data_IF_288503470622
#
_entry.id   IF_288503470622
#
_cell.length_a   1.000
_cell.length_b   1.000
_cell.length_c   1.000
_cell.angle_alpha   90.00
_cell.angle_beta   90.00
_cell.angle_gamma   90.00
#
_symmetry.space_group_name_H-M   'P 1'
#
loop_
_entity.id
_entity.type
_entity.pdbx_description
1 polymer ?
#
# COMPACT_ATOMS: atom_id res chain seq x y z
N UNK A 1 9.80 -27.19 -53.86
CA UNK A 1 8.54 -25.83 -53.41
C UNK A 1 9.48 -25.67 -52.48
N UNK A 2 9.82 -24.14 -52.07
CA UNK A 2 9.99 -23.23 -51.12
C UNK A 2 8.16 -22.33 -51.24
N UNK A 3 7.44 -22.21 -50.11
CA UNK A 3 7.46 -22.36 -48.61
C UNK A 3 6.18 -22.28 -48.14
N UNK A 4 5.97 -22.12 -46.76
CA UNK A 4 4.86 -21.70 -46.20
C UNK A 4 5.35 -22.54 -45.11
N UNK A 5 6.70 -21.60 -44.36
CA UNK A 5 7.06 -21.62 -42.70
C UNK A 5 6.10 -20.65 -41.70
N UNK A 6 5.02 -21.11 -41.65
CA UNK A 6 3.83 -20.52 -40.91
C UNK A 6 3.26 -21.14 -39.44
N UNK A 7 4.46 -21.75 -39.07
CA UNK A 7 4.81 -22.17 -37.15
C UNK A 7 4.98 -20.84 -36.45
N UNK A 8 4.39 -20.08 -36.78
CA UNK A 8 4.20 -19.00 -35.62
C UNK A 8 3.77 -19.45 -34.45
N UNK A 9 4.88 -19.79 -33.42
CA UNK A 9 4.80 -20.33 -31.81
C UNK A 9 3.36 -19.27 -31.70
N UNK A 10 2.02 -20.35 -32.19
CA UNK A 10 0.74 -19.62 -31.42
C UNK A 10 0.90 -19.76 -29.85
N UNK A 11 0.89 -18.32 -29.23
CA UNK A 11 1.11 -18.39 -27.45
C UNK A 11 -0.28 -17.86 -27.38
N UNK A 12 -0.99 -18.52 -26.35
CA UNK A 12 -1.99 -17.74 -25.58
C UNK A 12 -1.47 -16.10 -24.75
N UNK A 13 -2.67 -15.14 -24.90
CA UNK A 13 -2.01 -14.26 -24.03
C UNK A 13 -2.26 -14.67 -22.95
N UNK A 14 -1.41 -13.36 -21.79
CA UNK A 14 -1.62 -14.01 -20.50
C UNK A 14 -2.78 -13.55 -19.46
N UNK A 15 -3.31 -12.78 -20.18
CA UNK A 15 -5.00 -12.32 -19.82
C UNK A 15 -5.70 -13.39 -19.97
N UNK A 16 -6.14 -13.68 -21.54
CA UNK A 16 -6.75 -14.93 -22.16
C UNK A 16 -6.41 -16.22 -20.78
N UNK A 17 -5.33 -16.65 -20.92
CA UNK A 17 -4.71 -18.13 -19.93
C UNK A 17 -5.59 -17.83 -18.38
N UNK A 18 -5.24 -16.77 -18.07
CA UNK A 18 -5.76 -16.57 -16.84
C UNK A 18 -6.84 -16.82 -16.35
N UNK A 19 -7.84 -16.14 -17.67
CA UNK A 19 -9.25 -16.33 -17.68
C UNK A 19 -9.76 -17.58 -17.72
N UNK A 20 -9.01 -18.52 -18.29
CA UNK A 20 -9.14 -19.92 -18.89
C UNK A 20 -9.00 -20.76 -16.98
N UNK A 21 -7.83 -20.49 -16.79
CA UNK A 21 -7.29 -20.66 -15.35
C UNK A 21 -8.41 -20.24 -14.13
N UNK A 22 -8.63 -19.22 -14.23
CA UNK A 22 -10.34 -18.55 -13.58
C UNK A 22 -11.30 -19.47 -13.45
N UNK A 23 -11.79 -19.93 -14.70
CA UNK A 23 -12.72 -20.61 -15.09
C UNK A 23 -12.60 -22.25 -14.37
N UNK A 24 -11.38 -22.83 -15.10
CA UNK A 24 -11.30 -24.09 -14.25
C UNK A 24 -11.18 -24.10 -12.78
N UNK A 25 -10.66 -23.53 -12.48
CA UNK A 25 -10.27 -23.31 -10.31
C UNK A 25 -11.71 -23.01 -10.00
N UNK A 26 -12.84 -22.73 -10.48
CA UNK A 26 -14.14 -22.82 -9.70
C UNK A 26 -14.61 -24.10 -9.85
N UNK A 27 -14.10 -25.24 -10.87
CA UNK A 27 -14.37 -26.44 -10.57
C UNK A 27 -13.41 -27.65 -10.60
N UNK A 28 -12.58 -27.14 -9.26
CA UNK A 28 -11.16 -27.93 -8.86
C UNK A 28 -11.49 -29.79 -8.99
N UNK A 29 -12.79 -30.29 -8.74
CA UNK A 29 -12.75 -31.46 -8.55
C UNK A 29 -13.53 -32.74 -9.79
N UNK A 30 -14.31 -31.78 -11.03
CA UNK A 30 -14.51 -32.37 -11.93
C UNK A 30 -13.78 -31.63 -13.49
N UNK A 31 -13.59 -30.91 -13.44
CA UNK A 31 -13.06 -30.10 -14.54
C UNK A 31 -13.81 -29.83 -15.48
N UNK A 32 -13.65 -28.99 -16.26
CA UNK A 32 -14.57 -28.42 -17.10
C UNK A 32 -14.59 -29.40 -18.70
N UNK A 33 -15.85 -30.18 -19.04
CA UNK A 33 -15.64 -30.72 -20.24
C UNK A 33 -15.09 -29.95 -21.55
N UNK A 34 -14.74 -30.11 -22.45
CA UNK A 34 -13.66 -29.17 -23.23
C UNK A 34 -14.99 -28.60 -24.72
N UNK A 35 -15.59 -29.43 -24.86
CA UNK A 35 -16.32 -28.35 -25.76
C UNK A 35 -17.32 -27.96 -24.90
N UNK A 36 -17.17 -27.76 -23.52
CA UNK A 36 -18.47 -26.90 -22.92
C UNK A 36 -17.54 -25.32 -22.21
N UNK A 37 -15.89 -25.70 -22.87
CA UNK A 37 -15.33 -24.53 -22.01
C UNK A 37 -15.77 -23.03 -22.47
N UNK A 38 -16.24 -22.53 -24.05
CA UNK A 38 -16.68 -21.52 -24.57
C UNK A 38 -17.91 -20.87 -23.69
N UNK A 39 -19.10 -22.27 -23.39
CA UNK A 39 -19.71 -21.77 -22.99
C UNK A 39 -19.70 -21.20 -21.34
N UNK A 40 -18.84 -21.73 -20.58
CA UNK A 40 -18.55 -21.29 -19.37
C UNK A 40 -17.47 -19.80 -19.35
N UNK A 41 -16.98 -19.53 -20.46
CA UNK A 41 -15.88 -18.29 -20.58
C UNK A 41 -17.56 -17.50 -20.98
N UNK A 42 -18.19 -17.58 -21.94
CA UNK A 42 -19.05 -16.59 -21.99
C UNK A 42 -19.93 -16.46 -20.78
N UNK A 43 -20.55 -16.91 -19.94
CA UNK A 43 -20.93 -17.33 -18.68
C UNK A 43 -20.10 -16.48 -17.48
N UNK A 44 -19.40 -16.68 -17.46
CA UNK A 44 -18.25 -16.04 -16.35
C UNK A 44 -17.90 -14.49 -16.84
N UNK A 45 -17.99 -13.90 -18.20
CA UNK A 45 -17.41 -12.83 -18.37
C UNK A 45 -18.50 -11.51 -19.15
N UNK A 46 -19.57 -12.50 -19.45
CA UNK A 46 -20.40 -12.05 -20.14
C UNK A 46 -20.03 -11.32 -21.48
N UNK A 47 -19.27 -12.24 -22.21
CA UNK A 47 -18.93 -11.63 -23.65
C UNK A 47 -18.07 -12.98 -24.59
N UNK A 48 -18.45 -13.81 -25.21
CA UNK A 48 -18.14 -15.21 -25.98
C UNK A 48 -16.26 -14.35 -26.30
N UNK A 49 -15.50 -15.67 -25.97
CA UNK A 49 -14.48 -16.27 -26.68
C UNK A 49 -14.42 -16.72 -28.16
N UNK A 50 -13.87 -15.94 -28.84
CA UNK A 50 -13.73 -16.09 -29.94
C UNK A 50 -12.79 -16.65 -30.64
N UNK A 51 -12.34 -18.32 -31.10
CA UNK A 51 -11.01 -19.16 -31.19
C UNK A 51 -10.45 -18.18 -32.43
N UNK A 52 -11.86 -17.65 -33.39
CA UNK A 52 -10.67 -17.55 -34.73
C UNK A 52 -9.98 -15.69 -34.57
N UNK A 53 -10.80 -15.45 -33.88
CA UNK A 53 -10.05 -14.00 -33.65
C UNK A 53 -8.45 -14.38 -33.07
N UNK A 54 -8.77 -15.30 -31.75
CA UNK A 54 -7.37 -15.45 -31.17
C UNK A 54 -6.31 -16.19 -31.70
N UNK A 55 -6.59 -16.72 -33.24
CA UNK A 55 -5.75 -17.50 -34.25
C UNK A 55 -6.05 -19.06 -34.07
N UNK A 56 -7.48 -19.93 -33.28
CA UNK A 56 -7.13 -21.17 -33.53
C UNK A 56 -8.62 -21.42 -34.19
N UNK A 57 -8.52 -22.54 -34.88
CA UNK A 57 -9.51 -23.11 -35.51
C UNK A 57 -10.49 -23.42 -34.66
N UNK A 58 -10.09 -24.52 -33.70
CA UNK A 58 -10.72 -25.16 -32.93
C UNK A 58 -10.27 -25.55 -31.64
N UNK A 59 -11.27 -25.51 -30.29
CA UNK A 59 -10.97 -25.68 -29.17
C UNK A 59 -9.82 -26.98 -28.95
N UNK A 60 -9.48 -27.61 -29.44
CA UNK A 60 -8.12 -28.47 -29.09
C UNK A 60 -6.69 -27.79 -29.25
N UNK A 61 -6.99 -27.36 -30.50
CA UNK A 61 -5.54 -26.39 -30.74
C UNK A 61 -5.50 -25.57 -29.69
N UNK A 62 -6.24 -24.71 -29.38
CA UNK A 62 -6.36 -23.94 -27.70
C UNK A 62 -5.61 -24.24 -26.85
N UNK A 63 -6.64 -25.60 -26.52
CA UNK A 63 -5.90 -26.06 -25.21
C UNK A 63 -4.38 -26.48 -25.20
N UNK A 64 -4.33 -27.32 -26.54
CA UNK A 64 -2.99 -27.69 -26.47
C UNK A 64 -1.99 -26.15 -25.88
N UNK A 65 -2.21 -25.12 -27.05
CA UNK A 65 -1.11 -23.94 -26.55
C UNK A 65 -1.79 -23.74 -25.18
N UNK A 66 -2.35 -24.08 -24.96
CA UNK A 66 -2.39 -23.56 -22.83
C UNK A 66 -1.27 -24.17 -22.32
N UNK A 67 -1.39 -25.63 -22.57
CA UNK A 67 -0.25 -26.58 -22.01
C UNK A 67 0.84 -26.44 -22.41
N UNK A 68 1.25 -26.37 -23.55
CA UNK A 68 2.57 -25.92 -23.90
C UNK A 68 3.44 -24.65 -23.45
N UNK A 69 2.08 -23.88 -23.23
CA UNK A 69 2.97 -22.58 -22.42
C UNK A 69 2.93 -22.15 -20.95
N UNK A 70 2.80 -23.45 -20.40
CA UNK A 70 3.05 -24.04 -19.14
C UNK A 70 1.53 -23.34 -18.31
N UNK A 71 0.66 -23.00 -18.47
CA UNK A 71 -0.51 -22.49 -17.76
C UNK A 71 -0.81 -23.77 -16.50
N UNK A 72 -1.61 -23.78 -15.40
CA UNK A 72 -1.48 -24.61 -14.71
C UNK A 72 -2.93 -25.65 -14.79
N UNK A 73 -2.83 -25.93 -15.92
CA UNK A 73 -3.99 -26.75 -16.92
C UNK A 73 -3.45 -28.29 -17.14
N UNK A 74 -4.53 -29.08 -16.83
CA UNK A 74 -4.34 -30.42 -17.43
C UNK A 74 -6.15 -30.97 -18.06
N UNK A 75 -5.26 -31.77 -19.01
CA UNK A 75 -6.50 -32.75 -19.65
C UNK A 75 -6.68 -33.98 -18.84
N UNK A 76 -8.00 -34.24 -18.14
CA UNK A 76 -8.11 -35.13 -17.85
C UNK A 76 -9.16 -36.31 -18.78
N UNK A 77 -9.40 -37.55 -18.07
CA UNK A 77 -10.19 -38.63 -18.84
C UNK A 77 -10.88 -38.95 -17.86
N UNK A 78 -12.76 -38.13 -18.48
CA UNK A 78 -13.16 -39.08 -17.64
C UNK A 78 -14.10 -40.23 -17.56
N UNK A 79 -14.27 -40.77 -16.37
CA UNK A 79 -15.29 -41.82 -16.14
C UNK A 79 -16.22 -42.24 -17.39
N UNK A 80 -16.95 -41.01 -17.74
CA UNK A 80 -18.03 -41.21 -18.52
C UNK A 80 -17.50 -41.17 -20.28
N UNK A 81 -15.88 -41.44 -20.44
CA UNK A 81 -15.32 -40.93 -21.69
C UNK A 81 -15.37 -39.38 -22.31
N UNK A 82 -15.93 -38.51 -21.07
CA UNK A 82 -15.60 -37.11 -21.70
C UNK A 82 -14.11 -36.39 -21.45
N UNK A 83 -13.15 -35.93 -22.27
CA UNK A 83 -12.16 -34.95 -21.58
C UNK A 83 -12.35 -33.94 -21.49
N UNK A 84 -11.66 -33.60 -20.21
CA UNK A 84 -12.41 -32.35 -19.28
C UNK A 84 -10.56 -31.47 -19.19
N UNK A 85 -10.57 -30.18 -18.98
CA UNK A 85 -9.67 -29.56 -18.39
C UNK A 85 -9.87 -29.38 -17.15
N UNK A 86 -8.86 -29.24 -16.54
CA UNK A 86 -8.64 -29.29 -14.86
C UNK A 86 -7.45 -28.15 -14.84
N UNK A 87 -7.96 -27.74 -13.50
CA UNK A 87 -6.49 -27.18 -12.60
C UNK A 87 -5.50 -28.10 -12.16
N UNK A 88 -4.17 -28.46 -12.44
CA UNK A 88 -3.25 -28.90 -11.84
C UNK A 88 -3.16 -27.88 -10.65
N UNK A 89 -3.30 -28.96 -9.36
CA UNK A 89 -3.12 -28.32 -7.76
C UNK A 89 -1.21 -27.62 -7.49
N UNK A 90 -0.85 -28.28 -7.87
CA UNK A 90 0.84 -28.31 -7.67
C UNK A 90 1.12 -27.52 -8.54
N UNK A 91 1.02 -27.17 -9.73
CA UNK A 91 1.38 -26.00 -10.62
C UNK A 91 0.78 -24.66 -10.60
N UNK A 92 -0.64 -25.01 -10.14
CA UNK A 92 -1.30 -23.66 -10.07
C UNK A 92 0.00 -22.84 -8.77
N UNK A 93 -0.17 -23.81 -8.15
CA UNK A 93 0.56 -22.47 -6.54
C UNK A 93 1.64 -22.38 -7.26
N UNK A 94 2.68 -23.38 -7.83
CA UNK A 94 4.23 -22.55 -8.00
C UNK A 94 3.77 -21.65 -9.73
N UNK A 95 2.49 -21.76 -10.50
CA UNK A 95 2.63 -20.33 -11.22
C UNK A 95 2.04 -18.95 -10.63
N UNK A 96 0.75 -19.21 -9.75
CA UNK A 96 0.39 -18.22 -9.10
C UNK A 96 1.39 -17.36 -8.12
N UNK A 97 2.55 -18.08 -7.75
CA UNK A 97 3.62 -17.58 -7.06
C UNK A 97 4.25 -16.83 -7.98
N UNK A 98 4.81 -16.95 -9.25
CA UNK A 98 4.96 -16.77 -10.31
C UNK A 98 4.57 -15.55 -10.57
N UNK A 99 3.17 -14.98 -10.76
CA UNK A 99 2.70 -14.17 -10.83
C UNK A 99 2.27 -13.25 -10.34
N UNK A 100 2.38 -13.61 -8.49
CA UNK A 100 2.77 -12.38 -7.60
C UNK A 100 3.83 -11.76 -7.60
N UNK A 101 5.66 -12.97 -7.69
CA UNK A 101 6.72 -12.34 -7.53
C UNK A 101 6.45 -11.35 -8.45
N UNK A 102 6.18 -11.81 -9.97
CA UNK A 102 6.22 -10.95 -11.12
C UNK A 102 5.54 -9.77 -10.99
N UNK A 103 4.77 -9.85 -9.90
CA UNK A 103 3.39 -8.56 -9.52
C UNK A 103 2.68 -8.09 -11.44
N UNK A 104 2.18 -8.75 -11.62
CA UNK A 104 1.31 -9.16 -13.11
C UNK A 104 -0.32 -9.02 -12.38
N UNK A 105 -0.14 -7.81 -11.89
CA UNK A 105 -1.49 -7.32 -10.99
C UNK A 105 -3.68 -7.89 -11.91
N UNK A 106 -2.66 -7.35 -13.37
CA UNK A 106 -4.23 -8.00 -13.93
C UNK A 106 -4.63 -9.38 -14.18
N UNK A 107 -3.78 -10.35 -14.05
CA UNK A 107 -3.61 -11.77 -13.61
C UNK A 107 -4.82 -11.94 -12.16
N UNK A 108 -3.72 -11.34 -11.18
CA UNK A 108 -4.45 -11.83 -9.98
C UNK A 108 -5.85 -11.08 -10.05
N UNK A 109 -6.21 -9.87 -10.48
CA UNK A 109 -7.66 -9.30 -10.56
C UNK A 109 -8.33 -10.09 -11.14
N UNK A 110 -8.12 -10.75 -12.54
CA UNK A 110 -8.65 -11.71 -12.98
C UNK A 110 -9.17 -13.26 -11.93
N UNK A 111 -8.40 -13.75 -11.56
CA UNK A 111 -8.33 -14.63 -10.73
C UNK A 111 -8.89 -14.60 -9.28
N UNK A 112 -9.08 -13.39 -9.00
CA UNK A 112 -9.19 -12.98 -6.94
C UNK A 112 -11.41 -12.82 -7.20
N UNK A 113 -11.96 -12.67 -8.09
CA UNK A 113 -13.23 -13.10 -7.98
C UNK A 113 -13.39 -11.93 -6.60
N UNK A 114 -13.06 -10.87 -6.58
CA UNK A 114 -13.48 -9.38 -5.60
C UNK A 114 -14.87 -8.92 -6.09
N UNK A 115 -15.30 -8.14 -4.96
CA UNK A 115 -16.50 -7.49 -5.63
C UNK A 115 -16.23 -6.44 -6.48
N UNK A 116 -17.13 -5.86 -7.53
CA UNK A 116 -16.46 -4.53 -8.03
C UNK A 116 -16.63 -3.06 -7.76
N UNK A 117 -16.98 -3.19 -5.96
CA UNK A 117 -16.72 -2.23 -5.84
C UNK A 117 -15.58 -1.64 -4.74
N UNK A 118 -14.62 -3.36 -4.93
CA UNK A 118 -13.57 -2.78 -4.03
C UNK A 118 -12.75 -2.78 -5.29
N UNK A 119 -11.27 -2.16 -4.68
CA UNK A 119 -10.43 -1.78 -5.46
C UNK A 119 -9.16 -2.88 -6.40
N UNK A 120 -9.09 -2.77 -7.63
CA UNK A 120 -8.06 -3.83 -7.91
C UNK A 120 -6.96 -3.67 -7.27
N UNK A 121 -5.98 -4.91 -7.66
CA UNK A 121 -5.00 -5.24 -7.03
C UNK A 121 -3.73 -4.31 -7.91
N UNK A 122 -2.78 -3.46 -7.02
CA UNK A 122 -1.46 -2.68 -8.24
C UNK A 122 -2.31 -1.23 -7.88
N UNK A 123 -3.46 -0.80 -7.37
CA UNK A 123 -4.01 0.07 -7.26
C UNK A 123 -3.27 1.02 -5.87
N UNK A 124 -2.76 2.07 -6.45
CA UNK A 124 -1.65 2.96 -5.72
C UNK A 124 -3.23 3.74 -4.96
N UNK A 125 -3.18 4.53 -3.87
CA UNK A 125 -3.85 5.63 -3.16
C UNK A 125 -2.93 7.01 -3.37
N UNK A 126 -4.00 7.98 -3.86
CA UNK A 126 -3.04 9.47 -4.37
C UNK A 126 -2.58 9.82 -3.25
N UNK A 127 -0.67 9.99 -3.10
CA UNK A 127 -0.18 10.92 -2.56
C UNK A 127 -0.16 12.13 -2.56
N UNK A 128 -1.05 12.68 -1.25
CA UNK A 128 -0.99 14.02 -0.24
C UNK A 128 0.43 14.56 -0.87
N UNK A 129 0.25 15.47 -1.59
CA UNK A 129 1.06 17.06 -2.04
C UNK A 129 1.02 17.92 -0.67
N UNK A 130 1.89 18.41 -0.57
CA UNK A 130 2.21 19.72 0.35
C UNK A 130 2.36 20.99 -0.69
N UNK A 131 0.82 21.74 -0.68
CA UNK A 131 0.86 22.90 -1.39
C UNK A 131 2.42 23.51 -1.81
N UNK A 132 2.62 23.71 -3.03
CA UNK A 132 4.16 24.36 -3.29
C UNK A 132 4.20 25.60 -2.52
N UNK A 133 3.26 26.62 -2.33
CA UNK A 133 3.41 27.88 -1.40
C UNK A 133 3.83 27.59 0.42
N UNK A 134 3.79 26.38 0.81
CA UNK A 134 4.04 25.67 1.84
C UNK A 134 5.57 25.21 2.08
N UNK A 135 6.39 25.06 0.85
CA UNK A 135 7.90 24.25 0.57
C UNK A 135 8.37 25.74 0.48
N UNK A 136 9.33 25.83 2.18
CA UNK A 136 10.17 27.16 1.71
C UNK A 136 11.49 26.41 0.96
N UNK A 137 12.09 27.98 -0.40
CA UNK A 137 12.71 28.12 -0.86
C UNK A 137 14.13 28.38 -0.04
N UNK A 138 15.14 27.65 0.21
CA UNK A 138 15.87 27.67 1.01
C UNK A 138 16.72 28.47 -0.36
N UNK A 139 17.77 29.90 0.62
CA UNK A 139 18.54 30.56 -0.31
C UNK A 139 20.00 29.61 -0.40
N UNK A 140 20.60 29.78 -1.76
CA UNK A 140 22.22 29.39 -1.35
C UNK A 140 23.05 29.50 -0.78
N UNK A 141 22.93 31.16 0.06
CA UNK A 141 24.20 31.28 0.69
C UNK A 141 23.15 31.63 1.86
N UNK A 142 23.57 30.61 3.06
CA UNK A 142 23.07 30.52 4.74
C UNK A 142 24.09 31.59 5.31
N UNK A 143 23.11 32.69 5.51
CA UNK A 143 23.71 33.97 6.67
C UNK A 143 22.78 34.21 7.52
N UNK A 144 22.87 34.79 8.53
CA UNK A 144 21.83 35.33 9.28
C UNK A 144 21.04 33.81 10.19
N UNK A 145 20.01 34.55 11.09
CA UNK A 145 19.19 33.34 11.73
C UNK A 145 18.15 32.79 10.60
N UNK A 146 18.10 32.25 9.85
CA UNK A 146 17.59 32.30 8.44
C UNK A 146 16.24 31.13 9.04
N UNK A 147 16.03 30.71 10.33
CA UNK A 147 14.92 30.03 11.16
C UNK A 147 13.83 30.91 10.98
N UNK A 148 14.27 32.29 11.22
CA UNK A 148 13.00 33.42 11.57
C UNK A 148 12.48 34.04 10.11
N UNK A 149 12.91 33.52 9.14
CA UNK A 149 12.19 33.91 7.74
C UNK A 149 11.70 32.56 7.32
N UNK A 150 11.38 31.39 7.94
CA UNK A 150 10.95 30.29 7.11
C UNK A 150 9.52 30.67 7.22
N UNK A 151 8.43 30.25 6.34
CA UNK A 151 7.19 29.92 6.81
C UNK A 151 6.80 28.87 7.52
N UNK A 152 5.77 29.10 8.50
CA UNK A 152 5.39 27.74 9.08
C UNK A 152 4.12 27.55 8.93
N UNK A 153 3.70 25.85 8.85
CA UNK A 153 2.05 25.54 8.87
C UNK A 153 2.05 24.74 10.31
N UNK A 154 1.05 25.09 10.48
CA UNK A 154 0.39 24.28 11.78
C UNK A 154 -0.28 22.38 11.18
N UNK A 155 0.49 21.75 11.69
CA UNK A 155 0.23 20.57 11.42
C UNK A 155 0.36 19.48 13.16
N UNK A 156 -0.22 18.17 13.23
CA UNK A 156 -0.20 17.09 14.11
C UNK A 156 0.29 16.10 13.80
N UNK A 157 1.21 16.05 15.03
CA UNK A 157 1.89 14.49 14.93
C UNK A 157 1.53 13.61 15.03
N UNK A 158 1.27 12.70 14.24
CA UNK A 158 0.51 11.27 13.82
C UNK A 158 1.04 10.00 15.02
N UNK A 159 2.50 9.77 14.55
CA UNK A 159 3.32 9.27 15.12
C UNK A 159 4.67 9.35 14.85
N UNK A 160 5.40 9.21 15.61
CA UNK A 160 6.98 8.96 15.86
C UNK A 160 7.80 7.80 15.99
N UNK A 161 8.85 7.52 14.83
CA UNK A 161 9.66 6.16 15.59
C UNK A 161 11.01 6.73 15.97
N UNK A 162 11.76 8.09 15.23
CA UNK A 162 12.89 8.52 15.53
C UNK A 162 12.86 10.29 14.81
N UNK A 163 13.84 11.20 15.58
CA UNK A 163 13.70 11.87 14.99
C UNK A 163 13.94 12.40 13.37
N UNK A 164 14.43 11.53 12.19
CA UNK A 164 14.48 11.67 11.03
C UNK A 164 12.89 10.65 10.55
N UNK A 165 12.08 10.00 11.74
CA UNK A 165 11.17 9.25 10.87
C UNK A 165 9.72 9.44 11.86
N UNK A 166 9.06 10.88 11.29
CA UNK A 166 8.20 10.87 12.14
C UNK A 166 6.62 11.38 10.81
N UNK A 167 5.59 11.06 11.09
CA UNK A 167 4.46 11.57 10.21
C UNK A 167 3.58 12.73 10.73
N UNK A 168 2.75 13.23 10.21
CA UNK A 168 2.13 14.65 10.52
C UNK A 168 0.79 14.41 9.61
N UNK A 169 0.12 15.17 9.97
CA UNK A 169 -1.16 15.70 9.38
C UNK A 169 -1.45 17.06 8.94
N UNK A 170 -1.67 17.94 8.17
CA UNK A 170 -2.24 19.05 8.09
C UNK A 170 -3.19 19.52 8.54
N UNK A 171 -2.97 20.71 9.80
CA UNK A 171 -3.68 20.79 10.29
C UNK A 171 -4.76 21.97 9.36
N UNK A 172 -5.40 21.50 8.78
CA UNK A 172 -6.33 22.77 7.46
C UNK A 172 -7.76 21.67 7.64
N UNK A 173 -9.35 23.09 8.00
CA UNK A 173 -10.65 22.21 8.44
C UNK A 173 -11.44 21.50 6.77
N UNK A 174 -10.77 21.70 5.52
CA UNK A 174 -11.05 20.32 4.76
C UNK A 174 -10.59 19.33 4.57
N UNK A 175 -8.93 19.42 5.21
CA UNK A 175 -8.18 18.34 5.69
C UNK A 175 -9.02 17.29 6.10
N UNK A 176 -9.07 17.80 7.50
CA UNK A 176 -9.67 17.69 8.84
C UNK A 176 -11.03 16.69 8.97
N UNK A 177 -12.21 17.71 7.56
CA UNK A 177 -13.31 17.08 8.22
C UNK A 177 -13.35 15.57 6.62
N UNK A 178 -12.45 15.89 5.64
CA UNK A 178 -12.23 14.65 4.76
C UNK A 178 -11.89 13.46 5.26
N UNK A 179 -10.55 13.68 5.74
CA UNK A 179 -9.90 12.04 6.84
C UNK A 179 -10.78 11.58 7.75
N UNK A 180 -11.52 12.95 8.98
CA UNK A 180 -13.00 12.33 9.70
C UNK A 180 -14.24 12.09 9.08
N UNK A 181 -14.63 12.42 7.98
CA UNK A 181 -15.62 11.50 6.81
C UNK A 181 -15.13 10.28 6.45
N UNK A 182 -13.91 9.96 6.19
CA UNK A 182 -13.29 8.80 5.71
C UNK A 182 -13.79 7.57 7.06
N UNK A 183 -13.36 8.06 7.90
CA UNK A 183 -13.48 7.26 9.10
C UNK A 183 -14.59 6.70 9.72
N UNK A 184 -15.19 8.02 9.23
CA UNK A 184 -17.10 7.51 9.86
C UNK A 184 -17.70 6.59 8.59
N UNK A 185 -17.24 7.08 7.72
CA UNK A 185 -17.90 5.98 6.18
C UNK A 185 -17.41 4.68 6.37
N UNK A 186 -15.98 4.74 6.42
CA UNK A 186 -15.42 3.17 6.70
C UNK A 186 -16.48 2.24 8.02
N UNK A 187 -16.87 2.91 8.75
CA UNK A 187 -18.44 2.00 9.70
C UNK A 187 -18.73 1.35 9.03
N UNK A 188 -19.11 1.16 7.73
CA UNK A 188 -20.20 0.69 6.72
C UNK A 188 -19.40 -1.27 7.31
N UNK A 189 -18.02 -1.29 7.02
CA UNK A 189 -17.63 -2.38 7.16
C UNK A 189 -18.05 -3.64 8.44
N UNK A 190 -19.04 -2.58 9.44
CA UNK A 190 -19.20 -3.62 10.71
C UNK A 190 -20.65 -3.84 10.18
N UNK A 191 -20.98 -4.19 9.48
CA UNK A 191 -22.44 -4.87 8.65
C UNK A 191 -21.98 -6.06 8.43
N UNK A 192 -22.82 -6.79 8.71
CA UNK A 192 -22.63 -8.23 8.86
C UNK A 192 -22.39 -9.26 7.49
N UNK A 193 -23.04 -8.12 6.76
CA UNK A 193 -23.25 -8.72 5.31
C UNK A 193 -21.67 -8.61 4.25
N UNK A 194 -21.11 -7.10 4.89
CA UNK A 194 -20.08 -7.17 4.57
C UNK A 194 -18.91 -7.97 5.34
N UNK A 195 -19.08 -8.42 5.95
CA UNK A 195 -18.24 -9.25 6.95
C UNK A 195 -16.99 -10.79 5.82
N UNK A 196 -18.20 -11.07 5.10
CA UNK A 196 -17.36 -12.16 4.22
C UNK A 196 -17.33 -11.85 2.65
N UNK A 197 -17.93 -10.73 2.58
CA UNK A 197 -18.22 -9.91 1.08
C UNK A 197 -16.75 -9.89 0.75
N UNK A 198 -16.17 -8.59 1.69
CA UNK A 198 -14.94 -7.63 1.26
C UNK A 198 -13.97 -8.99 2.05
N UNK A 199 -13.78 -10.06 2.62
CA UNK A 199 -12.72 -10.90 3.13
C UNK A 199 -11.71 -10.89 2.13
N UNK A 200 -10.24 -10.53 2.43
CA UNK A 200 -9.38 -10.67 1.61
C UNK A 200 -8.96 -12.53 1.27
N UNK A 201 -8.91 -12.77 -0.04
CA UNK A 201 -9.16 -13.88 -0.60
C UNK A 201 -7.30 -14.48 0.19
N UNK A 202 -7.17 -15.32 0.19
CA UNK A 202 -5.29 -16.02 0.26
C UNK A 202 -4.87 -15.80 -0.86
N UNK A 203 -5.35 -15.77 -2.19
CA UNK A 203 -4.77 -15.62 -3.30
C UNK A 203 -4.02 -14.22 -3.15
N UNK A 204 -4.82 -13.24 -2.71
CA UNK A 204 -4.30 -11.82 -2.80
C UNK A 204 -3.71 -11.41 -1.74
N UNK A 205 -3.04 -12.04 -0.70
CA UNK A 205 -1.95 -12.20 0.34
C UNK A 205 -1.09 -11.76 -0.23
N UNK A 206 -0.25 -10.80 -0.05
CA UNK A 206 0.64 -10.37 -0.54
C UNK A 206 1.36 -9.21 -0.30
N UNK A 207 2.89 -8.95 -0.46
CA UNK A 207 3.05 -7.57 0.04
C UNK A 207 2.76 -6.31 -0.37
N UNK A 208 2.02 -5.43 -0.41
CA UNK A 208 1.69 -4.19 -0.90
C UNK A 208 0.27 -4.05 -1.20
N UNK A 209 0.01 -5.50 -1.34
CA UNK A 209 -1.71 -4.88 -1.14
C UNK A 209 -2.12 -4.15 -0.29
N UNK A 210 -3.11 -3.23 -0.98
CA UNK A 210 -4.07 -1.61 -0.24
C UNK A 210 -5.13 -2.44 0.31
N UNK A 211 -5.13 -2.56 1.51
CA UNK A 211 -6.72 -3.03 2.05
C UNK A 211 -7.22 -2.00 3.30
N UNK A 212 -8.41 -2.73 4.38
CA UNK A 212 -8.72 -1.78 5.23
C UNK A 212 -8.54 -3.18 6.69
N UNK A 213 -7.77 -2.42 7.46
CA UNK A 213 -7.57 -2.97 8.72
C UNK A 213 -8.46 -2.57 10.15
N UNK A 214 -9.06 -3.05 11.18
CA UNK A 214 -9.84 -2.47 12.32
C UNK A 214 -8.78 -2.91 13.65
N UNK A 215 -8.36 -1.48 13.91
CA UNK A 215 -7.33 -1.43 14.57
C UNK A 215 -7.91 -1.31 16.02
N UNK A 216 -7.23 -2.19 17.17
CA UNK A 216 -7.95 -2.37 18.79
C UNK A 216 -7.93 -0.77 19.67
N UNK A 217 -6.21 -0.38 19.29
CA UNK A 217 -5.64 0.68 20.15
C UNK A 217 -6.88 1.89 19.89
N UNK A 218 -6.90 2.29 18.61
CA UNK A 218 -7.46 3.44 18.02
C UNK A 218 -9.00 3.35 18.34
N UNK A 219 -9.77 3.16 19.43
CA UNK A 219 -11.31 2.90 19.51
C UNK A 219 -11.83 2.11 18.63
N UNK A 220 -10.84 1.01 18.12
CA UNK A 220 -11.89 -0.35 17.14
C UNK A 220 -11.89 -0.01 15.80
N UNK A 221 -11.46 1.47 15.23
CA UNK A 221 -11.63 1.92 14.09
C UNK A 221 -11.13 1.01 13.05
N UNK A 222 -11.89 1.23 11.84
CA UNK A 222 -11.24 1.10 10.93
C UNK A 222 -10.37 2.00 9.85
N UNK A 223 -8.90 1.41 9.53
CA UNK A 223 -8.21 2.13 8.72
C UNK A 223 -7.47 1.41 7.35
N UNK A 224 -7.27 2.66 6.51
CA UNK A 224 -6.76 2.42 5.20
C UNK A 224 -5.36 1.54 5.69
N UNK A 225 -4.67 0.53 5.03
CA UNK A 225 -3.52 0.00 5.32
C UNK A 225 -3.09 -0.69 4.79
N UNK A 226 -1.59 -0.89 4.20
CA UNK A 226 -0.53 -1.71 2.73
C UNK A 226 -0.37 -2.39 3.90
N UNK A 227 -0.21 -3.83 3.15
CA UNK A 227 0.49 -5.14 3.99
C UNK A 227 2.22 -4.95 3.31
N UNK A 228 3.29 -4.95 4.56
CA UNK A 228 4.51 -4.79 4.42
C UNK A 228 4.76 -6.41 4.37
N UNK A 229 4.43 -7.23 5.14
CA UNK A 229 4.97 -8.43 5.01
C UNK A 229 4.10 -9.32 5.46
N UNK A 230 3.95 -10.74 5.45
CA UNK A 230 3.04 -11.87 6.16
C UNK A 230 3.74 -13.15 6.50
N UNK A 231 3.60 -13.40 7.47
CA UNK A 231 4.51 -14.74 8.63
C UNK A 231 3.62 -16.00 7.68
N UNK A 232 3.84 -17.01 8.69
CA UNK A 232 3.26 -18.45 7.98
C UNK A 232 2.33 -18.73 8.38
N UNK A 233 1.77 -17.83 9.60
CA UNK A 233 0.39 -17.73 10.24
C UNK A 233 -0.87 -16.96 9.66
N UNK A 234 -0.64 -16.33 8.91
CA UNK A 234 -1.23 -15.32 7.88
C UNK A 234 -0.91 -13.85 8.73
N UNK A 235 -0.26 -14.25 9.81
CA UNK A 235 -0.09 -12.39 10.69
C UNK A 235 0.82 -11.37 9.65
N UNK A 236 -0.50 -10.56 9.18
CA UNK A 236 0.94 -9.21 8.48
C UNK A 236 0.70 -8.10 9.14
N UNK A 237 2.54 -7.49 9.16
CA UNK A 237 2.37 -6.36 9.49
C UNK A 237 2.14 -5.34 8.01
N UNK A 238 1.17 -4.55 9.03
CA UNK A 238 0.62 -3.47 7.99
C UNK A 238 1.06 -2.22 8.21
N UNK A 239 1.22 -1.16 7.43
CA UNK A 239 1.48 0.02 7.35
C UNK A 239 -0.18 1.10 7.09
N UNK A 240 -0.35 1.87 8.30
CA UNK A 240 -1.64 2.51 8.30
C UNK A 240 -1.71 3.89 7.69
N UNK A 241 -1.27 3.90 6.17
CA UNK A 241 -1.21 4.63 5.21
C UNK A 241 -1.79 6.60 5.69
N UNK A 242 -2.71 6.26 6.48
CA UNK A 242 -2.98 7.61 7.28
C UNK A 242 -2.51 7.71 8.57
N UNK A 243 -1.77 7.32 8.97
CA UNK A 243 -0.81 7.32 10.41
C UNK A 243 0.43 7.08 10.73
N UNK A 244 0.77 6.51 9.80
CA UNK A 244 2.27 5.83 10.12
C UNK A 244 3.07 4.61 10.67
N UNK A 245 1.89 4.22 11.57
CA UNK A 245 1.85 3.41 12.59
C UNK A 245 2.12 2.23 11.97
N UNK A 246 2.89 1.19 12.29
CA UNK A 246 2.99 -0.11 11.65
C UNK A 246 2.19 -0.84 12.98
N UNK A 247 1.28 -1.53 12.49
CA UNK A 247 0.67 -2.43 13.64
C UNK A 247 0.73 -3.94 12.80
N UNK A 248 0.20 -4.96 13.49
CA UNK A 248 0.23 -6.36 13.04
C UNK A 248 -1.22 -6.90 13.51
N UNK A 249 -1.78 -7.46 12.59
CA UNK A 249 -3.01 -8.16 12.49
C UNK A 249 -3.21 -9.43 11.33
N UNK A 250 -3.89 -10.42 11.90
CA UNK A 250 -4.18 -12.06 10.76
C UNK A 250 -4.91 -11.40 9.34
N UNK A 251 -4.96 -12.21 8.59
CA UNK A 251 -5.30 -11.82 7.41
C UNK A 251 -6.55 -11.86 7.30
N UNK A 252 -7.14 -12.64 8.37
CA UNK A 252 -8.70 -13.02 8.46
C UNK A 252 -9.75 -11.54 9.03
N UNK A 253 -8.68 -10.55 9.65
CA UNK A 253 -9.39 -9.33 10.24
C UNK A 253 -9.64 -7.90 9.44
N UNK A 254 -8.41 -8.81 7.87
CA UNK A 254 -8.18 -7.77 6.55
C UNK A 254 -9.71 -7.55 5.61
N UNK A 255 -9.34 -6.37 5.13
CA UNK A 255 -10.81 -6.26 4.16
C UNK A 255 -10.31 -5.61 2.86
N UNK A 256 -10.56 -5.92 1.64
CA UNK A 256 -10.73 -5.22 0.89
C UNK A 256 -11.12 -3.97 0.93
N UNK A 257 -10.14 -2.78 0.38
CA UNK A 257 -10.46 -1.41 0.65
C UNK A 257 -11.50 -1.38 -0.75
N UNK A 258 -12.55 -0.32 -0.18
CA UNK A 258 -13.96 -0.02 -1.31
C UNK A 258 -13.29 1.00 -1.98
N UNK A 259 -13.36 0.89 -3.36
CA UNK A 259 -12.90 1.90 -4.22
C UNK A 259 -13.48 3.83 -4.15
N UNK A 260 -14.65 3.73 -2.94
CA UNK A 260 -15.25 5.12 -2.41
C UNK A 260 -14.00 5.49 -1.44
N UNK A 261 -13.35 4.30 -0.44
CA UNK A 261 -12.11 4.75 0.35
C UNK A 261 -10.63 5.29 -0.13
N UNK A 262 -10.56 4.68 -1.06
CA UNK A 262 -9.47 5.22 -2.03
C UNK A 262 -9.37 6.46 -2.73
N UNK A 263 -10.21 6.96 -3.12
CA UNK A 263 -10.42 8.16 -3.67
C UNK A 263 -9.38 9.56 -2.69
N UNK A 264 -9.93 9.65 -1.17
CA UNK A 264 -8.87 10.34 -0.57
C UNK A 264 -7.26 10.04 -0.76
N UNK A 265 -6.41 11.01 -1.08
CA UNK A 265 -5.15 10.77 -0.59
C UNK A 265 -4.63 10.47 0.56
N UNK A 266 -3.34 9.60 0.89
CA UNK A 266 -2.74 8.93 2.08
C UNK A 266 -2.60 9.96 3.06
N UNK A 267 -3.05 10.46 3.94
CA UNK A 267 -2.82 11.31 4.82
C UNK A 267 -1.69 11.73 5.75
N UNK A 268 -0.95 10.33 5.92
CA UNK A 268 -0.13 10.74 6.45
C UNK A 268 1.36 11.31 6.06
N UNK A 269 1.99 12.32 6.32
CA UNK A 269 3.13 13.11 5.26
C UNK A 269 4.39 12.63 6.41
N UNK A 270 4.83 11.93 5.75
CA UNK A 270 6.55 11.39 6.57
C UNK A 270 7.15 12.82 6.25
N UNK A 271 8.23 13.06 7.34
CA UNK A 271 8.96 14.20 8.19
C UNK A 271 10.21 13.90 8.81
N UNK A 272 11.38 14.14 8.20
CA UNK A 272 12.24 13.76 9.15
C UNK A 272 13.12 15.52 9.35
N UNK A 273 13.41 15.52 10.75
CA UNK A 273 14.05 16.46 11.18
C UNK A 273 15.32 16.76 10.49
N UNK A 274 15.31 18.20 9.91
CA UNK A 274 16.73 19.09 9.33
C UNK A 274 17.79 19.40 10.28
N UNK A 275 18.91 19.55 10.08
CA UNK A 275 20.18 19.83 10.44
C UNK A 275 20.59 19.23 12.08
N UNK A 276 20.05 18.25 12.16
CA UNK A 276 20.26 17.69 13.38
C UNK A 276 20.99 15.83 12.39
N UNK A 277 22.08 15.04 13.26
CA UNK A 277 22.18 13.69 12.96
C UNK A 277 22.03 12.79 14.27
N UNK A 278 22.49 11.56 14.41
CA UNK A 278 22.44 10.87 15.74
C UNK A 278 23.47 11.06 16.08
N UNK A 279 23.98 10.62 17.32
CA UNK A 279 24.89 10.80 18.54
C UNK A 279 25.47 9.32 18.07
N UNK A 280 27.19 9.41 17.53
CA UNK A 280 27.74 8.05 17.15
C UNK A 280 28.52 8.20 15.76
N UNK A 281 29.07 7.28 15.60
CA UNK A 281 29.72 7.00 14.01
C UNK A 281 29.16 6.52 13.01
N UNK A 282 27.50 6.19 13.40
CA UNK A 282 26.66 6.22 11.94
C UNK A 282 25.54 6.69 12.11
N UNK A 283 25.25 7.73 10.97
CA UNK A 283 24.27 8.00 10.76
C UNK A 283 22.85 7.89 10.97
N UNK A 284 22.61 6.33 10.97
CA UNK A 284 21.62 5.65 10.78
C UNK A 284 20.59 5.34 11.86
N UNK A 285 21.66 5.61 13.19
CA UNK A 285 20.76 4.43 14.54
C UNK A 285 20.74 5.76 15.42
N UNK A 286 19.70 6.53 15.56
CA UNK A 286 19.26 6.99 16.96
C UNK A 286 19.45 6.42 18.34
N UNK A 287 19.60 7.06 18.94
CA UNK A 287 19.37 6.74 20.39
C UNK A 287 18.06 5.95 20.85
N UNK A 288 17.63 5.19 22.15
CA UNK A 288 16.28 4.99 22.37
C UNK A 288 16.08 5.89 23.15
N UNK A 289 16.80 6.62 23.51
CA UNK A 289 16.53 8.13 24.39
C UNK A 289 15.91 8.96 23.44
N UNK A 290 16.84 9.08 22.16
CA UNK A 290 16.27 10.38 20.88
C UNK A 290 14.84 9.77 20.55
N UNK A 291 14.42 8.31 20.38
CA UNK A 291 13.59 8.16 19.60
C UNK A 291 12.24 8.10 20.76
N UNK A 292 12.35 7.81 22.07
CA UNK A 292 11.49 8.21 23.42
C UNK A 292 11.23 9.27 23.51
N UNK A 293 12.09 10.48 23.14
CA UNK A 293 11.60 11.96 23.14
C UNK A 293 10.90 12.16 22.23
N UNK A 294 10.93 12.47 21.08
CA UNK A 294 9.55 12.01 19.94
C UNK A 294 8.24 11.53 20.09
N UNK A 295 8.74 10.48 20.46
CA UNK A 295 7.08 9.53 20.77
C UNK A 295 6.70 10.39 21.90
N UNK A 296 7.44 10.95 23.19
CA UNK A 296 6.49 11.72 24.19
C UNK A 296 5.94 12.88 23.31
N UNK A 297 6.45 13.32 22.12
CA UNK A 297 5.56 14.35 21.87
C UNK A 297 4.19 14.12 20.91
N UNK A 298 4.13 12.80 20.67
CA UNK A 298 2.73 12.33 20.40
C UNK A 298 2.20 11.92 21.22
N UNK A 299 2.45 11.08 22.52
CA UNK A 299 1.83 10.57 23.57
C UNK A 299 0.98 11.47 24.01
N UNK A 300 1.55 12.75 24.37
CA UNK A 300 1.10 14.13 24.51
C UNK A 300 -0.06 15.03 23.80
N UNK A 301 -1.03 14.27 23.60
CA UNK A 301 -2.51 14.75 23.03
C UNK A 301 -3.27 16.36 23.52
N UNK A 302 -1.68 16.47 24.84
CA UNK A 302 -1.89 18.16 24.71
C UNK A 302 -0.90 19.19 24.39
N UNK A 303 -0.11 18.69 23.50
CA UNK A 303 1.37 19.95 22.92
C UNK A 303 0.78 21.01 21.68
N UNK A 304 -0.65 20.29 21.59
CA UNK A 304 -1.83 21.28 20.57
C UNK A 304 -0.87 21.33 18.97
N UNK A 305 -1.31 21.19 17.96
CA UNK A 305 -0.47 21.55 16.79
C UNK A 305 0.92 21.58 17.02
N UNK A 306 1.55 21.32 16.29
CA UNK A 306 3.41 21.51 16.29
C UNK A 306 3.23 22.55 14.71
N UNK A 307 4.33 23.08 14.75
CA UNK A 307 4.39 23.96 13.42
C UNK A 307 5.91 23.26 12.87
N UNK A 308 5.43 23.20 11.16
CA UNK A 308 6.46 22.63 10.52
C UNK A 308 6.61 23.75 8.98
N UNK A 309 8.37 24.16 9.47
CA UNK A 309 8.63 24.58 7.66
C UNK A 309 9.49 23.77 7.34
N UNK A 310 8.22 23.49 6.18
CA UNK A 310 9.18 22.51 5.14
C UNK A 310 10.16 22.51 3.84
N UNK A 311 11.40 22.24 3.23
CA UNK A 311 12.46 22.54 3.19
C UNK A 311 12.71 21.42 2.03
N UNK A 312 12.28 21.36 1.28
CA UNK A 312 12.13 20.29 0.12
C UNK A 312 12.01 19.02 0.47
N UNK A 313 11.70 17.88 -0.10
CA UNK A 313 11.92 16.40 -0.14
C UNK A 313 12.86 15.59 -0.40
N UNK A 314 13.22 14.95 0.62
CA UNK A 314 14.77 13.67 0.59
C UNK A 314 14.03 12.34 0.33
N UNK A 315 13.76 11.80 -1.04
CA UNK A 315 12.90 10.09 -1.25
C UNK A 315 11.59 10.39 -0.75
N UNK A 316 11.13 9.68 0.07
CA UNK A 316 9.91 9.43 0.46
C UNK A 316 9.23 10.63 1.67
N UNK A 317 10.34 11.43 1.89
CA UNK A 317 9.79 12.15 2.95
C UNK A 317 10.38 13.79 2.83
N UNK A 318 9.72 14.72 3.84
CA UNK A 318 10.10 15.62 3.78
C UNK A 318 10.77 16.64 5.16
N UNK A 319 11.76 17.67 4.18
CA UNK A 319 12.64 17.68 5.36
C UNK A 319 11.97 19.09 6.00
N UNK A 320 11.95 18.74 7.12
CA UNK A 320 11.68 19.87 7.58
C UNK A 320 12.48 20.41 9.23
N UNK A 321 11.94 21.76 9.46
CA UNK A 321 11.86 21.89 10.63
C UNK A 321 10.76 21.89 11.87
N UNK A 322 11.11 21.97 13.44
CA UNK A 322 9.87 21.68 13.64
C UNK A 322 9.53 22.29 14.84
N UNK A 323 9.07 23.36 14.84
CA UNK A 323 9.09 24.28 16.62
C UNK A 323 7.39 23.77 17.57
N UNK A 324 7.35 23.64 18.64
CA UNK A 324 6.27 23.57 19.22
C UNK A 324 6.53 24.09 20.09
N UNK A 325 4.74 24.48 21.10
CA UNK A 325 4.97 24.79 22.24
C UNK A 325 4.92 23.50 23.85
N UNK A 326 5.91 23.87 24.47
CA UNK A 326 5.80 23.56 25.85
C UNK A 326 5.70 23.76 26.79
N UNK A 327 4.32 22.90 27.08
CA UNK A 327 3.11 23.57 28.16
C UNK A 327 4.08 23.61 29.56
N UNK A 328 5.27 22.48 29.66
CA UNK A 328 5.90 23.49 30.41
C UNK A 328 7.13 23.62 30.99
N UNK A 329 7.55 24.13 29.70
CA UNK A 329 8.79 25.14 29.63
C UNK A 329 8.38 26.34 29.29
N UNK A 330 7.45 26.39 28.73
CA UNK A 330 6.74 27.94 27.96
C UNK A 330 6.05 29.03 28.85
N UNK A 331 6.38 30.08 29.12
CA UNK A 331 5.59 30.90 30.16
C UNK A 331 4.39 31.47 29.47
N UNK A 332 4.83 31.75 28.02
CA UNK A 332 3.77 32.04 27.24
C UNK A 332 3.25 31.31 25.98
N UNK A 333 1.98 31.07 25.14
CA UNK A 333 2.03 30.55 24.21
C UNK A 333 2.90 30.82 23.03
N UNK A 334 3.42 32.04 22.85
CA UNK A 334 4.36 32.12 21.91
C UNK A 334 5.64 31.71 22.06
N UNK A 335 6.26 31.11 23.22
CA UNK A 335 7.46 30.58 23.20
C UNK A 335 7.60 29.38 22.84
N UNK A 336 7.53 29.56 21.35
CA UNK A 336 7.93 27.82 20.74
C UNK A 336 9.61 27.39 20.90
N UNK A 337 9.57 26.30 21.04
CA UNK A 337 10.73 25.42 21.02
C UNK A 337 11.44 25.13 19.75
N UNK A 338 12.28 25.05 19.44
CA UNK A 338 12.72 24.04 18.48
C UNK A 338 13.37 22.71 18.56
N UNK A 339 12.55 21.63 17.98
CA UNK A 339 12.80 20.32 18.29
C UNK A 339 13.95 20.20 18.45
N UNK A 340 14.90 20.35 17.13
CA UNK A 340 16.27 20.43 16.96
C UNK A 340 17.48 20.57 18.18
N UNK A 341 16.86 22.15 18.05
CA UNK A 341 17.95 22.84 19.52
C UNK A 341 17.79 21.74 20.92
N UNK A 342 16.03 21.56 20.92
CA UNK A 342 16.53 20.54 22.58
C UNK A 342 16.92 19.41 22.13
N UNK A 343 16.77 18.59 21.21
CA UNK A 343 17.49 17.15 21.16
C UNK A 343 19.18 17.48 21.17
N UNK A 344 19.60 18.39 20.30
CA UNK A 344 20.83 19.10 20.85
C UNK A 344 21.27 19.02 22.28
N UNK A 345 20.57 20.27 22.87
CA UNK A 345 20.73 20.65 24.19
C UNK A 345 20.66 18.74 25.24
N UNK A 346 20.32 18.57 25.06
CA UNK A 346 19.70 17.29 25.74
C UNK A 346 20.59 16.27 25.60
N UNK A 347 22.06 16.65 24.64
CA UNK A 347 23.15 14.98 23.60
C UNK A 347 22.06 14.23 23.30
N UNK A 348 20.81 14.79 22.70
CA UNK A 348 20.37 13.36 22.22
C UNK A 348 20.60 13.50 20.35
N UNK A 349 21.19 14.23 20.33
CA UNK A 349 21.73 14.88 18.39
C UNK A 349 22.70 15.50 18.75
N UNK A 350 23.60 15.37 17.48
CA UNK A 350 24.71 16.72 16.72
C UNK A 350 24.06 17.38 15.91
N UNK A 351 24.62 18.88 15.75
CA UNK A 351 24.63 19.59 14.24
C UNK A 351 24.61 18.77 13.41
N UNK A 352 24.03 18.76 12.20
CA UNK A 352 24.58 18.04 11.06
C UNK A 352 25.42 19.46 10.26
N UNK A 353 26.71 19.29 10.21
CA UNK A 353 27.50 20.41 9.31
C UNK A 353 27.24 20.85 7.59
N UNK A 354 26.14 19.79 6.90
CA UNK A 354 25.58 19.59 5.69
C UNK A 354 24.20 20.39 5.59
N UNK A 355 23.45 21.03 6.89
CA UNK A 355 22.53 21.09 6.57
C UNK A 355 21.99 22.40 7.20
N UNK A 356 22.85 23.38 8.14
CA UNK A 356 22.90 24.38 8.68
C UNK A 356 23.52 24.91 8.43
N UNK A 357 23.32 26.59 8.28
CA UNK A 357 24.91 27.93 8.88
C UNK A 357 25.06 27.43 9.71
N UNK A 358 26.50 27.86 10.52
CA UNK A 358 27.42 27.81 11.29
C UNK A 358 27.31 28.99 11.83
N UNK A 359 26.90 29.14 13.17
CA UNK A 359 26.60 30.50 13.54
C UNK A 359 27.07 32.13 13.50
#
# INVERSE_FOLDING_TARGET
>A
MNVSDSGANRTVSPLLGARIVRICHKYPNKGIELHSILYYFHKEFLYPLDLMSEGFDAIEPFIQCLICDNYPLEVIDGSDGWRRLAVDKRRYYYWLSGVKVAKRYDMMNILADIPDDAIACGHQLPKFQLPANLVNALPEILSGNILNELCFCEMRLMYAISPHEMFVHICDDDHHLAYHRLRIDMRSYDNVDNEDKYRVPSLLLFDGLLCAVRYHKICHEWHRSIILSIDRDNNCRLLLVDIGDVIEANAKHLRLLLQKYAQLPAQALKVQLTGIRPIGKSDQHWSQWAKNFVKRLEEHNYCGPIECAFIGRQSDRYRVFIRYYDKIKSINENDLLFLHQILVDKQLAIISGNDMPID
#
